data_IF_638227701077
#
_entry.id   IF_638227701077
#
_cell.length_a   1.000
_cell.length_b   1.000
_cell.length_c   1.000
_cell.angle_alpha   90.00
_cell.angle_beta   90.00
_cell.angle_gamma   90.00
#
_symmetry.space_group_name_H-M   'P 1'
#
loop_
_entity.id
_entity.type
_entity.pdbx_description
1 polymer ?
#
# COMPACT_ATOMS: atom_id res chain seq x y z
N UNK A 1 7.59 20.85 26.31
CA UNK A 1 7.40 19.95 26.99
C UNK A 1 7.90 18.46 26.15
N UNK A 2 7.79 17.09 26.58
CA UNK A 2 7.37 15.88 26.09
C UNK A 2 6.63 15.39 25.71
N UNK A 3 5.72 14.77 24.79
CA UNK A 3 4.57 13.96 23.99
C UNK A 3 4.78 12.94 23.30
N UNK A 4 3.94 12.03 23.61
CA UNK A 4 4.02 10.70 22.57
C UNK A 4 2.94 11.39 21.92
N UNK A 5 3.37 11.28 20.26
CA UNK A 5 2.54 11.54 19.06
C UNK A 5 2.24 10.49 18.40
N UNK A 6 1.14 10.45 17.91
CA UNK A 6 0.76 9.52 16.80
C UNK A 6 0.94 9.89 15.99
N UNK A 7 1.79 9.68 14.70
CA UNK A 7 2.17 10.27 13.21
C UNK A 7 1.43 9.37 12.18
N UNK A 8 0.61 8.31 12.62
CA UNK A 8 0.46 6.94 11.43
C UNK A 8 -0.47 7.45 10.50
N UNK A 9 -1.44 8.70 11.31
CA UNK A 9 -2.07 9.42 9.71
C UNK A 9 -0.97 10.19 8.77
N UNK A 10 0.20 10.22 9.39
CA UNK A 10 1.43 10.98 8.02
C UNK A 10 2.17 9.87 7.65
N UNK A 11 2.73 8.85 7.99
CA UNK A 11 3.67 7.75 8.36
C UNK A 11 3.16 6.50 7.73
N UNK A 12 1.93 6.31 8.38
CA UNK A 12 1.49 4.83 8.20
C UNK A 12 2.03 4.04 9.52
N UNK A 13 2.77 4.53 10.31
CA UNK A 13 3.51 3.95 11.50
C UNK A 13 2.74 3.97 12.75
N UNK A 14 2.30 2.99 13.26
CA UNK A 14 1.56 2.88 14.42
C UNK A 14 1.93 3.11 15.75
N UNK A 15 3.21 2.45 16.01
CA UNK A 15 3.98 2.96 17.41
C UNK A 15 4.06 4.53 16.77
N UNK A 16 3.49 5.71 18.28
CA UNK A 16 4.10 6.22 18.66
C UNK A 16 5.36 7.10 18.88
N UNK A 17 5.47 8.44 18.45
CA UNK A 17 7.07 8.88 18.90
C UNK A 17 7.17 9.80 19.66
N UNK A 18 8.13 9.66 20.56
CA UNK A 18 8.27 10.67 21.55
C UNK A 18 8.98 11.64 20.41
N UNK A 19 8.19 13.12 21.09
CA UNK A 19 8.73 14.31 20.40
C UNK A 19 8.97 15.09 21.99
N UNK A 20 10.33 16.12 21.99
CA UNK A 20 10.66 16.46 22.90
C UNK A 20 10.91 18.03 22.83
N UNK A 21 11.20 19.01 23.44
CA UNK A 21 12.38 20.47 22.58
C UNK A 21 14.02 20.04 23.10
N UNK A 22 14.25 20.21 21.23
CA UNK A 22 15.83 20.25 21.28
C UNK A 22 15.77 19.00 20.26
N UNK A 23 17.50 18.93 20.18
CA UNK A 23 17.38 18.34 18.91
C UNK A 23 16.53 17.31 17.44
N UNK A 24 17.29 16.38 17.53
CA UNK A 24 16.35 15.42 16.31
C UNK A 24 14.62 15.36 16.06
N UNK A 25 13.98 15.41 17.94
CA UNK A 25 12.60 15.63 18.07
C UNK A 25 12.20 16.48 18.06
N UNK A 26 12.77 17.35 17.71
CA UNK A 26 11.54 18.90 18.19
C UNK A 26 10.47 19.40 16.96
N UNK A 27 10.29 18.50 16.02
CA UNK A 27 9.46 18.83 15.31
C UNK A 27 8.05 18.54 15.02
N UNK A 28 7.32 18.21 15.24
CA UNK A 28 5.97 17.82 15.23
C UNK A 28 5.07 18.31 13.67
N UNK A 29 4.53 17.20 12.86
CA UNK A 29 3.82 17.66 11.59
C UNK A 29 2.75 17.83 11.91
N UNK A 30 1.38 18.73 11.06
CA UNK A 30 0.34 19.04 11.10
C UNK A 30 -0.21 17.85 10.49
N UNK A 31 -1.49 17.48 11.37
CA UNK A 31 -1.99 15.98 10.95
C UNK A 31 -1.70 15.48 12.00
N UNK A 32 -1.09 14.88 13.05
CA UNK A 32 -0.49 14.24 13.49
C UNK A 32 -1.37 14.42 15.23
N UNK A 33 -1.21 13.53 16.24
CA UNK A 33 -2.39 13.67 17.56
C UNK A 33 -1.06 13.44 18.66
N UNK A 34 -1.54 14.14 19.38
CA UNK A 34 -0.92 14.14 20.87
C UNK A 34 -2.02 12.96 21.33
N UNK A 35 -1.25 12.08 22.03
CA UNK A 35 -1.75 10.84 22.82
C UNK A 35 -1.91 11.01 24.53
N UNK A 36 -0.43 11.37 24.57
CA UNK A 36 -0.27 11.75 26.10
C UNK A 36 0.87 12.92 26.33
N UNK A 37 0.63 13.63 27.64
CA UNK A 37 1.05 14.75 28.32
C UNK A 37 0.54 15.90 27.28
N UNK A 38 1.56 17.01 26.94
CA UNK A 38 1.34 18.46 26.35
C UNK A 38 2.45 19.05 26.25
N UNK A 39 2.42 19.55 24.71
CA UNK A 39 3.23 19.97 24.08
C UNK A 39 3.08 21.67 23.74
N UNK A 40 3.61 22.48 23.42
CA UNK A 40 3.49 23.92 23.21
C UNK A 40 4.34 24.25 21.82
N UNK A 41 3.41 24.38 20.45
CA UNK A 41 4.59 24.51 19.49
C UNK A 41 4.31 25.29 18.55
N UNK A 42 5.59 26.01 18.13
CA UNK A 42 6.03 27.03 17.40
C UNK A 42 5.34 26.47 15.80
N UNK A 43 4.14 27.68 15.21
CA UNK A 43 4.17 27.35 13.91
C UNK A 43 4.91 27.60 13.05
N UNK A 44 6.00 26.59 12.43
CA UNK A 44 7.15 27.32 11.40
C UNK A 44 6.99 27.15 9.75
N UNK A 45 5.84 26.47 9.53
CA UNK A 45 5.80 26.47 7.98
C UNK A 45 4.73 27.70 8.15
N UNK A 46 4.57 28.16 6.84
CA UNK A 46 3.54 29.33 5.99
C UNK A 46 2.70 28.33 5.69
N UNK A 47 1.28 29.04 5.54
CA UNK A 47 -0.04 28.04 4.70
C UNK A 47 0.39 28.22 3.33
N UNK A 48 0.12 27.04 2.90
CA UNK A 48 0.52 26.65 1.74
C UNK A 48 1.09 26.01 1.41
N UNK A 49 2.60 25.57 2.40
CA UNK A 49 3.66 24.85 2.47
C UNK A 49 3.89 24.16 3.46
N UNK A 50 2.41 23.94 4.39
CA UNK A 50 2.77 22.68 4.71
C UNK A 50 3.51 21.25 4.86
N UNK A 51 2.92 20.04 5.57
CA UNK A 51 3.39 18.88 4.60
C UNK A 51 2.63 18.26 3.93
N UNK A 52 1.44 18.51 4.25
CA UNK A 52 -0.11 18.32 3.75
C UNK A 52 0.04 18.83 2.60
N UNK A 53 -0.13 20.25 2.52
CA UNK A 53 -0.09 21.29 1.33
C UNK A 53 0.77 20.42 0.45
N UNK A 54 2.40 20.06 0.61
CA UNK A 54 2.96 19.56 -0.38
C UNK A 54 2.87 18.35 -1.02
N UNK A 55 2.00 17.42 0.03
CA UNK A 55 1.52 16.16 -0.55
C UNK A 55 0.44 16.64 -1.48
N UNK A 56 -0.55 17.29 -1.16
CA UNK A 56 -1.34 18.13 -2.18
C UNK A 56 -1.09 18.34 -3.07
N UNK A 57 -0.04 19.16 -3.60
CA UNK A 57 0.44 19.44 -5.06
C UNK A 57 1.01 18.28 -5.91
N UNK A 58 1.85 17.87 -5.06
CA UNK A 58 2.57 16.21 -5.60
C UNK A 58 1.50 15.35 -6.56
N UNK A 59 0.05 15.25 -5.20
CA UNK A 59 -1.09 14.91 -6.02
C UNK A 59 -1.75 15.06 -7.08
N UNK A 60 -2.09 16.54 -6.80
CA UNK A 60 -2.20 17.56 -8.00
C UNK A 60 -1.71 17.60 -9.39
N UNK A 61 -0.56 17.41 -8.98
CA UNK A 61 0.43 17.21 -10.27
C UNK A 61 0.89 15.85 -10.65
N UNK A 62 0.44 14.81 -10.28
CA UNK A 62 0.08 13.65 -10.85
C UNK A 62 -0.54 13.26 -12.06
N UNK A 63 -0.29 12.57 -13.35
CA UNK A 63 -0.84 12.71 -14.63
C UNK A 63 -0.44 10.64 -14.75
N UNK A 64 -1.53 9.95 -14.80
CA UNK A 64 -1.29 8.89 -14.98
C UNK A 64 -1.35 8.93 -16.65
N UNK A 65 -0.28 8.10 -17.58
CA UNK A 65 -0.62 7.92 -18.25
C UNK A 65 -1.36 6.90 -19.56
N UNK A 66 -1.59 7.01 -20.77
CA UNK A 66 -2.69 5.81 -21.45
C UNK A 66 -1.80 5.20 -21.41
N UNK A 67 -2.18 3.92 -20.90
CA UNK A 67 -1.43 2.42 -21.29
C UNK A 67 -1.49 2.74 -22.95
N UNK A 68 -0.21 1.48 -23.61
CA UNK A 68 -0.01 0.96 -24.50
C UNK A 68 -1.34 0.53 -25.78
N UNK A 69 -2.45 -0.67 -25.27
CA UNK A 69 -3.63 -1.15 -26.10
C UNK A 69 -4.40 0.26 -25.89
N UNK A 70 -4.41 1.09 -25.03
CA UNK A 70 -5.24 2.65 -25.07
C UNK A 70 -4.55 3.06 -26.06
N UNK A 71 -3.24 3.21 -26.62
CA UNK A 71 -2.96 4.08 -27.27
C UNK A 71 -3.10 3.31 -28.75
N UNK A 72 -2.78 2.42 -28.79
CA UNK A 72 -3.41 1.40 -30.31
C UNK A 72 -4.46 1.65 -30.54
N UNK A 73 -5.13 1.40 -29.70
CA UNK A 73 -6.82 1.05 -30.15
C UNK A 73 -7.20 2.94 -30.66
N UNK A 74 -6.42 3.68 -30.07
CA UNK A 74 -7.24 4.86 -30.31
C UNK A 74 -6.50 5.18 -31.90
N UNK A 75 -5.43 4.91 -32.38
CA UNK A 75 -4.71 4.84 -33.08
C UNK A 75 -5.46 3.95 -34.50
N UNK A 76 -6.17 2.40 -33.96
CA UNK A 76 -6.64 1.93 -34.81
C UNK A 76 -7.92 2.38 -35.47
N UNK A 77 -8.83 3.32 -34.57
CA UNK A 77 -10.15 3.36 -34.36
C UNK A 77 -10.15 4.91 -35.66
N UNK A 78 -8.81 5.66 -34.93
CA UNK A 78 -8.89 7.22 -36.55
C UNK A 78 -8.52 6.38 -37.40
N UNK A 79 -7.35 5.67 -37.86
CA UNK A 79 -6.80 5.24 -38.89
C UNK A 79 -8.18 4.30 -39.92
N UNK A 80 -8.98 3.62 -39.11
CA UNK A 80 -10.34 3.03 -39.65
C UNK A 80 -11.22 4.30 -39.88
N UNK A 81 -11.27 5.06 -38.82
CA UNK A 81 -12.50 6.22 -39.28
C UNK A 81 -12.12 7.03 -40.38
N UNK A 82 -10.85 7.17 -40.57
CA UNK A 82 -10.24 8.04 -41.94
C UNK A 82 -10.28 7.09 -43.23
N UNK A 83 -9.74 5.72 -43.22
CA UNK A 83 -10.13 5.14 -44.36
C UNK A 83 -11.59 4.92 -45.08
N UNK A 84 -12.45 5.16 -43.47
CA UNK A 84 -14.20 4.86 -44.25
C UNK A 84 -14.35 6.30 -44.85
N UNK A 85 -13.60 7.13 -44.29
CA UNK A 85 -14.22 8.90 -44.65
C UNK A 85 -14.13 8.90 -46.51
N UNK A 86 -12.68 8.37 -46.42
CA UNK A 86 -12.11 8.39 -47.68
C UNK A 86 -13.35 7.36 -48.70
N UNK A 87 -13.39 6.13 -48.46
CA UNK A 87 -14.41 5.40 -49.14
C UNK A 87 -15.70 6.06 -49.60
N UNK A 88 -16.57 6.96 -48.66
CA UNK A 88 -17.83 7.07 -48.56
C UNK A 88 -17.69 8.68 -49.47
N UNK A 89 -16.45 9.20 -49.42
CA UNK A 89 -16.36 10.70 -50.41
C UNK A 89 -16.00 10.18 -52.07
N UNK A 90 -15.09 9.02 -51.77
CA UNK A 90 -14.87 8.69 -53.28
C UNK A 90 -16.17 7.99 -54.02
N UNK A 91 -17.07 7.53 -53.17
CA UNK A 91 -17.94 6.31 -53.68
C UNK A 91 -18.63 7.09 -54.61
N UNK A 92 -19.53 8.21 -54.90
CA UNK A 92 -20.47 8.90 -55.98
C UNK A 92 -19.85 9.07 -57.45
N UNK A 93 -17.95 9.30 -56.81
CA UNK A 93 -17.57 9.12 -57.98
C UNK A 93 -17.36 7.67 -59.08
N UNK A 94 -17.32 6.64 -58.17
CA UNK A 94 -17.12 5.38 -58.57
C UNK A 94 -18.70 4.80 -59.50
N UNK A 95 -19.82 5.28 -58.28
CA UNK A 95 -21.24 4.91 -58.32
C UNK A 95 -21.74 5.83 -59.79
N UNK A 96 -21.09 7.01 -60.41
CA UNK A 96 -21.21 7.65 -61.31
C UNK A 96 -20.68 7.44 -62.66
N UNK A 97 -19.35 6.33 -62.37
CA UNK A 97 -18.85 6.14 -63.63
C UNK A 97 -19.46 4.14 -63.79
N UNK A 98 -19.84 3.78 -62.70
CA UNK A 98 -20.32 2.55 -62.81
C UNK A 98 -21.72 2.71 -63.48
N UNK A 99 -22.77 3.91 -63.57
CA UNK A 99 -23.71 4.03 -63.92
C UNK A 99 -23.68 4.18 -65.42
N UNK A 100 -22.55 5.18 -66.01
CA UNK A 100 -22.33 5.30 -67.50
C UNK A 100 -21.87 4.48 -68.14
N UNK A 101 -20.99 2.98 -67.26
CA UNK A 101 -20.17 2.11 -67.78
C UNK A 101 -21.52 1.02 -68.28
N UNK A 102 -22.64 0.62 -67.59
CA UNK A 102 -23.53 0.08 -67.50
C UNK A 102 -24.74 -0.03 -68.30
N UNK A 103 -24.93 1.03 -68.79
CA UNK A 103 -25.83 1.32 -69.97
C UNK A 103 -27.04 1.50 -69.16
N UNK A 104 -27.66 2.22 -68.25
CA UNK A 104 -28.20 2.47 -67.42
C UNK A 104 -28.98 3.81 -67.15
N UNK A 105 -30.43 3.92 -66.94
CA UNK A 105 -30.94 5.33 -67.14
C UNK A 105 -30.19 6.48 -66.39
N UNK A 106 -29.87 7.40 -66.90
CA UNK A 106 -28.85 8.48 -66.24
C UNK A 106 -30.24 9.29 -65.20
N UNK A 107 -29.77 9.46 -63.92
CA UNK A 107 -30.75 9.56 -63.10
C UNK A 107 -30.57 9.24 -61.77
N UNK A 108 -30.21 8.14 -61.20
CA UNK A 108 -29.83 7.62 -60.15
C UNK A 108 -28.49 8.87 -59.21
N UNK A 109 -28.61 9.06 -58.60
CA UNK A 109 -27.16 9.47 -57.85
C UNK A 109 -27.25 9.68 -56.17
N UNK A 110 -26.49 8.87 -55.68
CA UNK A 110 -26.22 8.82 -54.13
C UNK A 110 -26.46 9.96 -53.30
N UNK A 111 -27.49 10.34 -52.97
CA UNK A 111 -27.75 11.09 -52.40
C UNK A 111 -27.43 11.38 -51.04
N UNK A 112 -27.13 12.50 -50.54
CA UNK A 112 -26.36 12.97 -49.17
C UNK A 112 -26.70 12.13 -48.08
N UNK A 113 -27.87 11.88 -47.85
CA UNK A 113 -28.67 11.47 -46.86
C UNK A 113 -28.37 9.29 -47.17
N UNK A 114 -27.98 9.19 -48.07
CA UNK A 114 -27.28 7.68 -47.82
C UNK A 114 -26.06 7.62 -47.49
N UNK A 115 -24.89 8.68 -48.18
CA UNK A 115 -23.56 8.92 -47.58
C UNK A 115 -23.51 8.94 -46.35
N UNK A 116 -24.35 9.68 -45.60
CA UNK A 116 -24.49 10.54 -44.34
C UNK A 116 -24.58 8.73 -43.59
N UNK A 117 -25.73 8.05 -43.69
CA UNK A 117 -26.01 6.88 -43.14
C UNK A 117 -25.31 5.94 -43.73
N UNK A 118 -24.37 5.85 -44.49
CA UNK A 118 -23.68 4.90 -44.73
C UNK A 118 -22.10 5.07 -44.05
N UNK A 119 -21.62 6.23 -43.95
CA UNK A 119 -20.40 7.08 -43.21
C UNK A 119 -20.53 6.49 -41.93
N UNK A 120 -22.28 6.68 -41.06
CA UNK A 120 -22.57 6.29 -39.60
C UNK A 120 -22.66 4.42 -39.57
N UNK A 121 -22.81 3.95 -40.09
CA UNK A 121 -23.04 2.60 -40.63
C UNK A 121 -21.39 1.70 -40.59
N UNK A 122 -20.73 2.28 -40.80
CA UNK A 122 -18.99 2.00 -41.52
C UNK A 122 -18.46 2.24 -40.27
N UNK A 123 -18.18 3.48 -39.53
CA UNK A 123 -17.61 4.07 -38.42
C UNK A 123 -18.01 2.97 -37.15
N UNK A 124 -16.37 2.25 -36.68
CA UNK A 124 -16.75 1.09 -35.53
C UNK A 124 -17.79 1.33 -34.16
N UNK A 125 -18.57 1.71 -33.67
CA UNK A 125 -19.17 2.60 -32.95
C UNK A 125 -19.43 1.81 -31.89
N UNK A 126 -19.29 0.38 -32.26
CA UNK A 126 -19.85 -1.22 -31.33
C UNK A 126 -18.39 -0.80 -30.31
N UNK A 127 -17.24 -0.85 -30.84
CA UNK A 127 -15.81 -1.11 -30.11
C UNK A 127 -16.27 0.08 -28.92
N UNK A 128 -16.60 1.27 -29.19
CA UNK A 128 -16.65 2.00 -28.00
C UNK A 128 -17.82 1.48 -27.19
N UNK A 129 -18.98 1.14 -26.94
CA UNK A 129 -19.47 0.52 -26.44
C UNK A 129 -19.77 -0.81 -25.86
N UNK A 130 -18.68 -1.70 -26.39
CA UNK A 130 -18.12 -3.13 -25.69
C UNK A 130 -17.19 -2.68 -24.95
N UNK A 131 -16.49 -1.83 -25.35
CA UNK A 131 -15.16 -1.37 -23.94
C UNK A 131 -16.06 -0.66 -22.70
N UNK A 132 -17.09 -0.04 -22.62
CA UNK A 132 -17.50 0.49 -21.60
C UNK A 132 -18.37 -0.69 -20.93
N UNK A 133 -18.66 -1.54 -21.82
CA UNK A 133 -19.40 -2.65 -20.81
C UNK A 133 -18.16 -3.97 -20.15
N UNK A 134 -17.18 -4.15 -20.76
CA UNK A 134 -16.33 -4.94 -20.46
C UNK A 134 -15.54 -4.36 -19.06
N UNK A 135 -15.08 -3.04 -19.09
CA UNK A 135 -15.24 -2.48 -17.66
C UNK A 135 -15.61 -2.43 -17.19
N UNK A 136 -17.13 -2.33 -16.96
CA UNK A 136 -18.04 -2.49 -15.66
C UNK A 136 -17.90 -4.08 -15.37
N UNK A 137 -18.04 -4.98 -16.52
CA UNK A 137 -18.03 -6.20 -15.73
C UNK A 137 -16.89 -6.67 -14.74
N UNK A 138 -15.73 -6.29 -15.03
CA UNK A 138 -14.59 -5.87 -14.78
C UNK A 138 -14.52 -5.33 -12.98
N UNK A 139 -15.19 -4.44 -13.12
CA UNK A 139 -14.99 -3.70 -11.60
C UNK A 139 -16.40 -4.91 -11.05
N UNK A 140 -17.01 -5.22 -11.57
CA UNK A 140 -18.28 -6.36 -10.84
C UNK A 140 -17.82 -7.73 -10.65
N UNK A 141 -16.44 -8.06 -10.76
CA UNK A 141 -15.75 -9.29 -10.69
C UNK A 141 -14.55 -8.83 -9.48
N UNK A 142 -14.13 -7.70 -9.56
CA UNK A 142 -13.04 -7.42 -8.93
C UNK A 142 -13.97 -6.79 -7.23
N UNK A 143 -15.03 -6.00 -7.01
CA UNK A 143 -15.95 -5.99 -5.71
C UNK A 143 -16.42 -7.75 -5.57
N UNK A 144 -16.48 -8.48 -5.75
CA UNK A 144 -16.88 -10.23 -5.79
C UNK A 144 -15.57 -10.62 -5.06
N UNK A 145 -14.52 -9.97 -4.99
CA UNK A 145 -13.38 -10.40 -4.50
C UNK A 145 -12.74 -9.07 -3.62
N UNK A 146 -13.58 -8.44 -2.66
CA UNK A 146 -13.22 -7.18 -2.25
C UNK A 146 -12.37 -6.12 -2.36
N UNK A 147 -12.18 -6.58 -3.75
CA UNK A 147 -11.64 -4.64 -4.85
C UNK A 147 -12.42 -3.83 -5.04
N UNK A 148 -12.28 -2.67 -4.60
CA UNK A 148 -13.18 -1.53 -5.30
C UNK A 148 -12.54 -0.53 -6.19
N UNK A 149 -12.31 -0.44 -7.52
CA UNK A 149 -11.95 0.01 -8.66
C UNK A 149 -12.92 0.87 -9.32
N UNK A 150 -11.62 2.34 -9.22
CA UNK A 150 -12.44 4.16 -9.61
C UNK A 150 -13.14 3.27 -11.36
N UNK A 151 -12.29 2.70 -12.38
CA UNK A 151 -12.56 2.35 -13.58
C UNK A 151 -12.23 1.07 -14.02
N UNK A 152 -12.62 0.66 -15.00
CA UNK A 152 -12.24 -0.72 -16.04
C UNK A 152 -10.78 -0.20 -16.28
N UNK A 153 -10.37 1.16 -16.99
CA UNK A 153 -9.27 1.25 -17.31
C UNK A 153 -7.94 0.98 -16.85
N UNK A 154 -8.28 0.91 -14.99
CA UNK A 154 -7.26 0.61 -14.02
C UNK A 154 -7.30 -0.82 -13.82
N UNK A 155 -8.16 -1.61 -14.11
CA UNK A 155 -8.27 -3.16 -14.34
C UNK A 155 -7.72 -3.69 -15.16
N UNK A 156 -7.63 -2.78 -16.42
CA UNK A 156 -6.58 -3.13 -17.54
C UNK A 156 -5.69 -3.11 -17.63
N UNK A 157 -5.22 -1.52 -17.32
CA UNK A 157 -3.61 -1.70 -16.39
C UNK A 157 -2.96 -2.64 -15.33
N UNK A 158 -4.00 -2.87 -14.62
CA UNK A 158 -3.64 -3.86 -13.71
C UNK A 158 -3.14 -4.91 -14.73
N UNK A 159 -3.57 -5.70 -15.70
CA UNK A 159 -3.28 -7.30 -16.62
C UNK A 159 -1.62 -6.70 -16.55
N UNK A 160 -1.46 -5.89 -17.20
CA UNK A 160 -0.24 -5.39 -17.76
C UNK A 160 1.32 -4.57 -16.91
N UNK A 161 0.45 -4.62 -15.77
CA UNK A 161 1.96 -4.44 -14.99
C UNK A 161 3.02 -5.28 -15.34
N UNK A 162 4.31 -4.56 -14.77
CA UNK A 162 5.64 -5.19 -15.33
C UNK A 162 6.24 -4.54 -14.40
N UNK A 163 5.94 -3.93 -12.94
CA UNK A 163 6.79 -3.33 -11.77
C UNK A 163 5.71 -3.01 -10.80
N UNK A 164 6.18 -3.66 -9.59
CA UNK A 164 5.15 -3.43 -8.86
C UNK A 164 5.84 -2.85 -7.22
N UNK A 165 5.62 -1.29 -7.24
CA UNK A 165 6.18 -0.84 -5.95
C UNK A 165 5.22 -1.04 -4.46
N UNK A 166 5.68 -1.53 -3.54
CA UNK A 166 4.96 -1.61 -2.30
C UNK A 166 5.89 -1.14 -1.11
N UNK A 167 4.82 -0.41 -0.45
CA UNK A 167 5.07 0.30 1.27
C UNK A 167 5.59 -0.78 1.45
N UNK A 168 6.42 -0.46 3.12
CA UNK A 168 6.69 -1.48 3.78
C UNK A 168 5.28 -1.58 4.79
N UNK A 169 5.08 -0.82 5.72
CA UNK A 169 4.16 -0.56 6.46
C UNK A 169 3.09 -0.96 6.28
N UNK A 170 1.94 -1.62 7.02
CA UNK A 170 0.90 -2.07 6.56
C UNK A 170 0.81 -2.81 5.79
N UNK A 171 1.59 -2.37 4.53
CA UNK A 171 1.25 -3.63 3.06
C UNK A 171 2.27 -5.14 3.12
N UNK A 172 3.55 -4.93 3.54
CA UNK A 172 4.44 -6.29 3.55
C UNK A 172 4.22 -6.66 5.11
N UNK A 173 4.33 -5.57 5.76
CA UNK A 173 4.17 -6.18 7.46
C UNK A 173 2.83 -6.09 7.68
N UNK A 174 2.82 -6.35 9.23
CA UNK A 174 1.66 -5.81 10.00
C UNK A 174 1.12 -4.22 10.40
N UNK A 175 2.36 -3.84 10.27
CA UNK A 175 2.29 -1.90 10.53
C UNK A 175 2.66 -2.25 11.90
N UNK A 176 2.97 -3.24 13.11
CA UNK A 176 2.64 -2.78 14.25
C UNK A 176 3.82 -3.98 14.85
N UNK A 177 4.65 -3.62 15.70
CA UNK A 177 5.95 -4.21 15.96
C UNK A 177 5.24 -5.29 17.37
N UNK A 178 5.50 -6.07 17.19
CA UNK A 178 5.14 -7.80 18.12
C UNK A 178 6.35 -8.03 18.67
N UNK A 179 6.05 -8.54 20.02
CA UNK A 179 7.04 -9.67 20.95
C UNK A 179 7.24 -10.39 19.92
N UNK A 180 8.95 -10.88 19.47
CA UNK A 180 8.96 -12.13 19.35
C UNK A 180 9.62 -13.37 19.98
N UNK A 181 10.79 -12.88 20.82
CA UNK A 181 11.31 -13.42 21.60
C UNK A 181 11.49 -12.80 23.33
N UNK A 182 11.83 -13.34 24.39
CA UNK A 182 12.07 -13.13 25.37
C UNK A 182 13.40 -13.47 25.38
N UNK A 183 14.54 -12.44 25.74
CA UNK A 183 16.18 -12.39 25.65
C UNK A 183 16.39 -12.78 27.11
N UNK A 184 17.11 -13.20 28.35
CA UNK A 184 16.93 -13.25 29.37
C UNK A 184 18.37 -12.63 29.77
N UNK A 185 18.70 -12.45 30.72
CA UNK A 185 20.39 -11.77 31.42
C UNK A 185 20.46 -13.14 32.28
N UNK A 186 21.86 -13.15 32.23
CA UNK A 186 22.55 -14.40 33.13
C UNK A 186 21.95 -14.63 34.37
N UNK A 187 21.19 -16.06 34.89
CA UNK A 187 20.59 -16.04 35.78
C UNK A 187 19.20 -15.50 36.00
N UNK A 188 18.95 -15.82 34.81
CA UNK A 188 17.28 -15.50 35.04
C UNK A 188 16.59 -16.17 33.79
N UNK A 189 15.47 -17.14 33.67
CA UNK A 189 15.00 -17.91 33.31
C UNK A 189 14.77 -17.23 31.91
N UNK A 190 14.04 -17.51 30.95
CA UNK A 190 13.08 -17.15 29.87
C UNK A 190 11.57 -16.73 30.57
N UNK A 191 11.14 -17.84 31.24
CA UNK A 191 9.94 -17.66 31.94
C UNK A 191 9.78 -16.74 32.48
N UNK A 192 10.82 -16.76 33.32
CA UNK A 192 10.57 -15.24 34.56
C UNK A 192 10.45 -14.08 33.88
N UNK A 193 11.24 -14.01 33.03
CA UNK A 193 11.12 -12.78 32.00
C UNK A 193 10.07 -12.51 31.23
N UNK A 194 9.12 -13.39 30.90
CA UNK A 194 8.27 -13.52 29.99
C UNK A 194 6.87 -13.05 31.21
N UNK A 195 6.84 -13.90 32.21
CA UNK A 195 6.20 -13.80 33.38
C UNK A 195 6.13 -12.45 34.05
N UNK A 196 7.16 -11.67 34.39
CA UNK A 196 7.31 -10.35 34.22
C UNK A 196 6.74 -9.26 33.35
N UNK A 197 7.05 -9.17 32.07
CA UNK A 197 6.86 -8.82 30.96
C UNK A 197 5.36 -8.97 30.98
N UNK A 198 5.05 -10.13 31.13
CA UNK A 198 3.27 -10.47 30.47
C UNK A 198 2.74 -9.33 32.04
N UNK A 199 3.28 -9.39 33.33
CA UNK A 199 2.32 -9.06 34.08
C UNK A 199 2.19 -7.41 34.48
N UNK A 200 3.26 -6.62 33.40
CA UNK A 200 3.91 -5.60 33.09
C UNK A 200 2.99 -4.79 32.11
N UNK A 201 2.46 -5.71 31.45
CA UNK A 201 1.98 -5.65 29.77
C UNK A 201 0.11 -5.99 30.20
N UNK A 202 -0.57 -6.14 30.90
CA UNK A 202 -1.37 -6.61 30.80
C UNK A 202 -2.69 -5.22 31.11
N UNK A 203 -2.69 -4.40 31.54
CA UNK A 203 -3.28 -2.69 31.23
C UNK A 203 -2.70 -2.51 30.22
N UNK A 204 -1.95 -2.68 29.07
CA UNK A 204 -1.20 -2.23 28.63
C UNK A 204 -2.02 -2.52 26.82
N UNK A 205 -2.83 -1.45 26.62
CA UNK A 205 -4.22 -1.76 25.14
C UNK A 205 -3.00 -1.79 23.95
N UNK A 206 -1.56 -0.67 23.84
CA UNK A 206 -0.74 -0.98 22.57
C UNK A 206 -0.88 -2.69 22.00
N UNK A 207 -0.82 -2.59 20.84
CA UNK A 207 -0.42 -3.85 19.99
C UNK A 207 1.10 -4.29 20.47
N UNK A 208 1.68 -3.22 20.53
CA UNK A 208 3.22 -3.95 21.47
C UNK A 208 2.81 -4.93 22.87
N UNK A 209 1.94 -4.35 23.38
CA UNK A 209 1.90 -4.76 24.92
C UNK A 209 0.56 -5.94 24.59
N UNK A 210 -0.37 -6.17 24.24
CA UNK A 210 -0.88 -7.23 23.99
C UNK A 210 -0.16 -8.33 23.26
N UNK A 211 0.90 -7.70 22.29
CA UNK A 211 1.95 -9.09 21.76
C UNK A 211 3.10 -9.26 22.72
N UNK A 212 3.14 -8.74 23.62
CA UNK A 212 4.11 -9.27 25.17
C UNK A 212 3.42 -10.33 26.01
N UNK A 213 1.86 -10.15 26.13
CA UNK A 213 0.92 -11.07 26.75
C UNK A 213 0.30 -12.19 25.34
N UNK A 214 -0.02 -12.08 24.65
CA UNK A 214 -0.31 -13.21 23.50
C UNK A 214 1.40 -13.95 23.37
N UNK A 215 2.11 -13.44 23.35
CA UNK A 215 3.95 -14.56 23.08
C UNK A 215 4.44 -15.19 24.30
N UNK A 216 4.00 -14.59 26.07
CA UNK A 216 4.50 -14.94 26.91
C UNK A 216 3.24 -16.37 27.41
N UNK A 217 1.52 -16.24 26.48
CA UNK A 217 0.87 -17.23 27.12
C UNK A 217 1.27 -18.39 25.78
N UNK A 218 1.53 -18.03 24.52
CA UNK A 218 1.93 -18.77 23.86
C UNK A 218 3.01 -19.69 24.13
N UNK A 219 4.20 -19.48 24.62
CA UNK A 219 5.72 -19.88 24.59
C UNK A 219 5.78 -20.48 26.01
N UNK A 220 4.86 -20.31 27.44
CA UNK A 220 5.41 -20.64 28.70
C UNK A 220 3.60 -20.82 29.17
N UNK A 221 2.50 -20.86 28.68
CA UNK A 221 1.07 -21.14 28.61
C UNK A 221 1.14 -20.44 30.25
N UNK A 222 0.97 -18.90 30.15
CA UNK A 222 1.11 -17.90 31.44
C UNK A 222 -0.59 -17.75 31.61
N UNK A 223 -0.99 -17.66 32.55
CA UNK A 223 -2.70 -17.77 32.39
C UNK A 223 -3.12 -15.96 32.88
N UNK A 224 -3.88 -15.47 33.09
CA UNK A 224 -4.28 -14.08 33.69
C UNK A 224 -3.64 -14.68 34.95
N UNK A 225 -3.52 -13.30 36.16
CA UNK A 225 -3.33 -13.50 37.38
C UNK A 225 -4.95 -12.72 38.40
N UNK A 226 -4.47 -13.60 39.52
CA UNK A 226 -5.77 -12.58 40.16
C UNK A 226 -4.94 -11.13 40.56
N UNK A 227 -5.83 -10.17 39.60
CA UNK A 227 -4.66 -8.48 39.55
C UNK A 227 -5.23 -8.34 41.03
N UNK A 228 -6.74 -8.58 41.76
CA UNK A 228 -7.14 -7.56 42.87
C UNK A 228 -6.39 -8.81 44.06
N UNK A 229 -6.41 -9.84 44.24
CA UNK A 229 -5.56 -10.19 45.13
C UNK A 229 -4.27 -9.99 45.61
N UNK A 230 -3.35 -9.24 44.54
CA UNK A 230 -2.06 -9.05 44.37
C UNK A 230 -2.00 -7.56 44.74
N UNK A 231 -3.21 -7.21 45.14
CA UNK A 231 -3.19 -5.39 45.20
C UNK A 231 -2.55 -4.59 44.10
N UNK A 232 -2.19 -4.69 42.66
CA UNK A 232 -2.06 -4.72 41.52
C UNK A 232 -2.00 -3.50 41.07
N UNK A 233 -1.20 -2.37 41.14
CA UNK A 233 -1.57 -1.00 40.28
C UNK A 233 -0.59 -0.94 39.44
N UNK A 234 -1.21 -0.48 38.19
CA UNK A 234 -0.69 -0.69 36.64
C UNK A 234 -0.40 1.09 36.66
N UNK A 235 0.63 0.98 36.07
CA UNK A 235 1.69 2.31 35.86
C UNK A 235 1.46 2.36 34.21
N UNK A 236 0.68 3.55 33.54
CA UNK A 236 0.59 3.77 32.33
C UNK A 236 2.36 3.99 31.79
N UNK A 237 2.30 4.27 30.54
CA UNK A 237 3.17 4.86 29.51
C UNK A 237 3.41 6.22 29.79
N UNK A 238 4.10 6.70 29.72
CA UNK A 238 4.44 8.32 29.49
C UNK A 238 5.48 8.83 28.76
N UNK A 239 5.71 9.87 27.75
CA UNK A 239 6.71 10.13 27.09
C UNK A 239 7.63 10.58 28.04
N UNK A 240 7.43 11.11 29.11
CA UNK A 240 8.85 11.49 30.52
C UNK A 240 9.04 10.28 30.92
N UNK A 241 8.54 8.92 30.86
CA UNK A 241 8.76 8.37 32.21
C UNK A 241 9.97 7.51 31.29
N UNK A 242 9.30 7.37 30.12
CA UNK A 242 9.61 6.48 28.57
C UNK A 242 9.30 4.51 29.26
N UNK A 243 8.72 4.72 30.45
CA UNK A 243 8.69 2.85 30.67
C UNK A 243 7.15 3.13 31.67
N UNK A 244 6.67 1.57 31.33
CA UNK A 244 5.52 1.54 32.00
C UNK A 244 5.59 0.26 33.00
N UNK A 245 4.74 -0.18 33.78
CA UNK A 245 4.52 -1.29 34.52
C UNK A 245 3.61 -1.72 35.83
N UNK A 246 3.92 -2.43 36.72
CA UNK A 246 3.04 -2.65 37.47
C UNK A 246 3.77 -2.80 39.11
N UNK A 247 3.16 -1.94 40.34
CA UNK A 247 3.59 -2.40 41.76
C UNK A 247 2.59 -3.51 41.81
N UNK A 248 3.01 -4.10 43.22
CA UNK A 248 1.86 -5.21 43.24
C UNK A 248 2.84 -6.16 44.56
N UNK A 249 2.03 -6.23 45.46
CA UNK A 249 2.70 -7.28 46.68
C UNK A 249 2.31 -8.64 46.33
N UNK A 250 3.60 -9.17 46.30
CA UNK A 250 3.48 -10.53 46.35
C UNK A 250 3.14 -11.82 47.34
N UNK A 251 3.01 -12.76 47.59
CA UNK A 251 2.05 -13.55 48.44
C UNK A 251 2.82 -13.37 49.99
N UNK A 252 4.41 -13.19 50.06
CA UNK A 252 4.94 -13.08 50.92
C UNK A 252 4.85 -11.52 51.82
N UNK A 253 4.04 -10.42 51.47
CA UNK A 253 3.63 -9.36 51.91
C UNK A 253 4.97 -8.42 51.27
N UNK A 254 5.32 -8.86 50.59
CA UNK A 254 6.91 -7.95 50.17
C UNK A 254 6.04 -6.81 48.67
N UNK A 255 6.42 -5.69 48.75
CA UNK A 255 6.02 -4.56 47.80
C UNK A 255 7.31 -4.85 46.32
N UNK A 256 6.40 -5.36 45.22
CA UNK A 256 7.22 -5.77 44.26
C UNK A 256 6.83 -4.73 43.11
N UNK A 257 7.84 -4.27 42.36
CA UNK A 257 7.97 -2.91 41.10
C UNK A 257 8.59 -3.73 39.83
N UNK A 258 7.55 -4.07 38.92
CA UNK A 258 8.12 -4.39 37.69
C UNK A 258 7.73 -3.63 36.62
N UNK A 259 9.20 -2.71 35.98
CA UNK A 259 9.03 -2.02 34.77
C UNK A 259 9.51 -2.52 33.83
N UNK A 260 8.74 -2.15 32.36
CA UNK A 260 9.54 -2.41 30.90
C UNK A 260 9.49 -0.88 30.20
N UNK A 261 10.46 -0.82 29.37
CA UNK A 261 10.52 0.38 28.55
C UNK A 261 11.85 0.44 27.77
N UNK A 262 11.98 1.75 27.37
CA UNK A 262 13.58 2.23 26.79
C UNK A 262 14.82 1.76 27.68
N UNK A 263 15.43 1.61 26.94
CA UNK A 263 17.12 0.85 27.78
C UNK A 263 17.55 2.04 28.83
N UNK A 264 17.65 3.39 28.30
CA UNK A 264 18.22 4.35 29.34
C UNK A 264 16.77 4.95 30.68
N UNK A 265 15.94 4.73 30.10
CA UNK A 265 14.94 4.71 31.11
C UNK A 265 15.07 3.87 31.99
N UNK A 266 14.81 2.64 31.82
CA UNK A 266 15.03 1.20 32.87
C UNK A 266 16.69 1.54 33.59
N UNK A 267 17.56 1.64 32.51
CA UNK A 267 18.82 1.98 33.01
C UNK A 267 18.82 2.57 34.64
N UNK A 268 18.30 3.37 34.30
CA UNK A 268 17.92 5.46 35.06
C UNK A 268 17.04 4.60 36.65
N UNK A 269 16.10 3.61 36.09
CA UNK A 269 15.10 3.29 36.99
C UNK A 269 15.76 2.29 38.05
N UNK A 270 16.80 1.41 37.33
CA UNK A 270 17.44 0.40 38.55
C UNK A 270 18.71 0.89 39.38
N UNK A 271 19.13 2.06 38.45
CA UNK A 271 20.47 2.37 39.28
C UNK A 271 19.53 3.34 40.64
N UNK A 272 19.08 4.14 40.49
CA UNK A 272 17.74 4.81 41.16
C UNK A 272 17.31 3.65 42.46
N UNK A 273 17.21 2.54 42.24
CA UNK A 273 16.91 1.48 43.46
C UNK A 273 17.89 1.05 44.15
N UNK A 274 19.32 1.39 43.93
CA UNK A 274 20.70 0.85 43.58
C UNK A 274 21.27 -0.50 43.62
N UNK A 275 20.53 -0.60 42.22
CA UNK A 275 20.61 -1.63 41.67
C UNK A 275 21.82 -1.71 40.79
N UNK A 276 22.06 -3.26 40.09
CA UNK A 276 23.28 -3.18 39.16
C UNK A 276 22.46 -3.30 37.78
N UNK A 277 22.96 -2.97 37.10
CA UNK A 277 22.92 -2.93 35.10
C UNK A 277 23.46 -3.38 34.49
N UNK A 278 23.53 -5.09 34.22
CA UNK A 278 24.55 -5.94 33.30
C UNK A 278 24.80 -5.09 32.36
N UNK A 279 26.23 -5.00 31.95
CA UNK A 279 26.68 -4.67 30.93
C UNK A 279 26.19 -5.52 29.37
N UNK A 280 25.73 -6.82 29.86
CA UNK A 280 25.39 -7.90 28.33
C UNK A 280 24.05 -7.14 28.09
N UNK A 281 23.43 -6.72 28.86
CA UNK A 281 21.96 -5.88 28.34
C UNK A 281 22.33 -4.85 27.17
N UNK A 282 23.27 -4.14 27.67
CA UNK A 282 23.37 -2.80 26.43
C UNK A 282 24.31 -3.72 25.15
N UNK A 283 25.17 -4.82 25.31
CA UNK A 283 25.07 -5.71 23.93
C UNK A 283 23.75 -6.13 23.43
N UNK A 284 23.13 -6.75 24.24
CA UNK A 284 21.79 -7.19 23.41
C UNK A 284 20.97 -6.25 22.47
N UNK A 285 20.57 -4.62 23.53
CA UNK A 285 20.00 -3.85 23.26
C UNK A 285 20.87 -3.34 21.91
N UNK A 286 21.74 -2.78 22.09
CA UNK A 286 22.62 -2.44 20.82
C UNK A 286 22.37 -3.33 19.13
N UNK A 287 22.87 -4.79 19.57
CA UNK A 287 22.62 -5.94 18.47
C UNK A 287 20.68 -6.13 18.02
N UNK A 288 20.19 -5.54 18.66
CA UNK A 288 18.87 -5.62 18.50
C UNK A 288 18.59 -4.24 17.51
N UNK A 289 19.06 -3.38 18.07
CA UNK A 289 19.06 -1.87 17.46
C UNK A 289 19.28 -2.01 16.24
N UNK A 290 20.37 -2.68 15.87
CA UNK A 290 21.48 -2.31 14.42
C UNK A 290 20.41 -3.48 13.41
N UNK A 291 19.44 -4.37 13.67
CA UNK A 291 18.61 -4.93 13.32
C UNK A 291 17.37 -4.73 12.97
N UNK A 292 17.11 -3.45 13.52
CA UNK A 292 16.18 -2.52 13.05
C UNK A 292 14.47 -2.70 14.19
N UNK A 293 15.10 -3.58 14.98
CA UNK A 293 14.25 -3.69 16.13
C UNK A 293 13.69 -3.54 17.31
N UNK A 294 13.14 -2.98 18.48
CA UNK A 294 12.72 -1.95 19.08
C UNK A 294 12.90 -2.92 20.37
N UNK A 295 14.07 -3.04 21.18
CA UNK A 295 14.55 -3.86 22.62
C UNK A 295 13.59 -2.92 23.41
N UNK A 296 12.84 -3.85 24.27
CA UNK A 296 12.01 -3.95 25.90
C UNK A 296 12.40 -3.86 26.41
N UNK A 297 13.31 -2.95 27.14
CA UNK A 297 14.29 -3.95 28.46
C UNK A 297 13.25 -3.99 30.15
N UNK A 298 13.15 -5.33 30.61
CA UNK A 298 11.97 -5.48 31.78
C UNK A 298 13.03 -5.66 32.98
N UNK A 299 13.02 -4.74 33.71
CA UNK A 299 13.48 -4.91 35.60
C UNK A 299 12.48 -4.99 36.43
N UNK A 300 12.46 -6.02 37.66
CA UNK A 300 11.67 -6.26 38.91
C UNK A 300 12.80 -5.42 39.91
N UNK A 301 12.43 -4.52 39.98
CA UNK A 301 12.87 -3.73 41.59
C UNK A 301 14.36 -3.26 41.04
N UNK A 302 15.65 -3.46 41.95
CA UNK A 302 16.86 -3.13 41.11
C UNK A 302 17.61 -4.24 40.22
N UNK A 303 17.02 -5.09 39.94
CA UNK A 303 17.11 -6.05 39.32
C UNK A 303 16.71 -5.93 38.01
N UNK A 304 17.71 -6.02 36.52
CA UNK A 304 17.41 -6.66 35.38
C UNK A 304 16.66 -7.83 35.12
N UNK A 305 15.72 -8.18 34.72
CA UNK A 305 15.64 -9.26 33.93
C UNK A 305 15.94 -9.81 32.67
N UNK A 306 15.88 -8.75 31.56
CA UNK A 306 16.68 -9.13 30.50
C UNK A 306 15.66 -8.18 29.45
N UNK A 307 15.53 -8.94 28.25
CA UNK A 307 15.23 -7.86 26.91
C UNK A 307 13.95 -8.26 26.13
N UNK A 308 12.54 -7.84 26.07
CA UNK A 308 11.66 -8.44 25.24
C UNK A 308 11.83 -7.49 23.60
N UNK A 309 11.89 -8.66 22.47
CA UNK A 309 12.62 -8.47 20.97
C UNK A 309 11.08 -7.93 20.36
N UNK A 310 11.23 -6.91 20.13
CA UNK A 310 10.00 -6.54 19.18
C UNK A 310 10.41 -6.05 17.89
N UNK A 311 9.60 -6.66 16.80
CA UNK A 311 10.12 -6.15 15.80
C UNK A 311 8.75 -6.42 14.67
N UNK A 312 8.72 -5.12 13.42
CA UNK A 312 7.66 -5.40 12.76
C UNK A 312 7.84 -6.74 11.69
N UNK A 313 6.29 -7.52 12.26
CA UNK A 313 6.40 -8.46 11.11
C UNK A 313 6.05 -8.94 9.65
N UNK A 314 6.55 -9.33 9.18
CA UNK A 314 6.43 -9.78 7.34
C UNK A 314 4.75 -10.69 7.79
N UNK A 315 3.72 -10.43 6.91
CA UNK A 315 2.62 -11.07 6.62
C UNK A 315 2.64 -12.52 6.35
N UNK A 316 2.14 -13.29 6.86
CA UNK A 316 2.49 -14.62 6.87
C UNK A 316 1.84 -15.11 4.81
N UNK A 317 2.69 -15.70 4.59
CA UNK A 317 2.29 -16.51 2.82
C UNK A 317 2.72 -15.69 1.99
N UNK A 318 3.08 -14.24 2.61
CA UNK A 318 3.77 -13.32 1.67
C UNK A 318 4.46 -13.45 0.39
N UNK A 319 5.41 -13.74 0.91
CA UNK A 319 6.59 -14.70 0.05
C UNK A 319 6.55 -15.61 -1.10
N UNK A 320 5.30 -16.54 -0.74
CA UNK A 320 4.80 -17.33 -1.76
C UNK A 320 4.14 -16.70 -2.63
N UNK A 321 3.38 -15.47 -2.57
CA UNK A 321 2.57 -14.67 -3.33
C UNK A 321 3.64 -13.60 -4.25
N UNK A 322 4.84 -13.64 -3.93
CA UNK A 322 5.63 -12.79 -4.82
C UNK A 322 5.81 -13.57 -5.63
N UNK A 323 6.64 -14.64 -5.00
CA UNK A 323 7.19 -16.08 -5.87
C UNK A 323 5.77 -16.09 -7.31
N UNK A 324 4.69 -16.32 -7.18
CA UNK A 324 3.24 -16.17 -8.25
C UNK A 324 3.34 -14.70 -8.95
N UNK A 325 3.87 -13.61 -8.34
CA UNK A 325 3.85 -12.39 -9.13
C UNK A 325 5.09 -12.24 -10.03
N UNK A 326 5.94 -13.11 -9.38
CA UNK A 326 7.35 -13.35 -10.82
C UNK A 326 7.06 -14.31 -11.94
N UNK A 327 6.56 -15.46 -11.29
CA UNK A 327 6.11 -16.22 -12.50
C UNK A 327 5.07 -15.86 -13.58
N UNK A 328 4.37 -14.41 -13.13
CA UNK A 328 3.44 -13.87 -13.76
C UNK A 328 4.72 -12.34 -14.65
N UNK A 329 5.53 -12.34 -14.43
CA UNK A 329 6.74 -11.47 -15.16
C UNK A 329 6.61 -10.08 -14.42
N UNK A 330 6.32 -10.40 -13.09
CA UNK A 330 5.64 -8.72 -12.31
C UNK A 330 7.38 -8.73 -11.36
N UNK A 331 8.10 -7.81 -11.56
CA UNK A 331 9.46 -7.35 -10.50
C UNK A 331 8.46 -6.69 -9.40
N UNK A 332 8.95 -7.06 -8.59
CA UNK A 332 8.36 -6.63 -7.20
C UNK A 332 9.49 -5.76 -6.21
N UNK A 333 9.37 -4.60 -6.04
CA UNK A 333 10.29 -4.07 -5.15
C UNK A 333 9.62 -3.00 -4.27
N UNK A 334 10.09 -3.59 -2.76
CA UNK A 334 9.68 -2.65 -1.31
C UNK A 334 10.28 -1.24 -1.49
N UNK A 335 9.50 -0.85 -0.79
CA UNK A 335 9.67 0.88 -0.62
C UNK A 335 9.72 1.41 1.05
N UNK A 336 10.73 1.56 1.58
CA UNK A 336 10.73 1.92 2.84
C UNK A 336 11.52 3.37 3.58
N UNK A 337 11.18 4.14 4.86
CA UNK A 337 12.03 4.99 5.24
C UNK A 337 13.41 4.42 6.21
N UNK A 338 13.26 2.98 6.30
CA UNK A 338 13.78 2.53 7.10
C UNK A 338 15.34 2.20 6.49
N UNK A 339 16.44 2.42 7.65
CA UNK A 339 17.89 2.82 7.10
C UNK A 339 18.05 0.94 6.10
N UNK A 340 18.99 0.74 5.40
CA UNK A 340 19.49 0.12 4.43
C UNK A 340 19.71 -1.27 5.20
N UNK A 341 20.50 -1.57 6.12
CA UNK A 341 20.20 -3.03 6.65
C UNK A 341 18.67 -3.56 7.16
N UNK A 342 17.89 -2.56 8.12
CA UNK A 342 16.63 -3.37 8.11
C UNK A 342 16.12 -3.58 7.27
N UNK A 343 16.05 -2.65 5.65
CA UNK A 343 15.16 -2.83 4.70
C UNK A 343 15.47 -4.12 4.13
N UNK A 344 17.09 -4.03 4.24
CA UNK A 344 17.42 -5.50 3.53
C UNK A 344 16.80 -6.81 4.13
N UNK A 345 17.25 -6.87 5.24
CA UNK A 345 16.56 -7.99 6.39
C UNK A 345 15.30 -8.01 6.12
N UNK A 346 14.03 -7.57 5.82
CA UNK A 346 12.93 -7.26 5.69
C UNK A 346 12.84 -8.11 4.16
N UNK A 347 13.38 -7.40 3.29
CA UNK A 347 13.13 -7.49 1.75
C UNK A 347 13.35 -9.17 1.28
N UNK A 348 14.88 -9.51 2.53
CA UNK A 348 14.99 -11.07 2.42
C UNK A 348 13.87 -11.96 2.83
N UNK A 349 13.64 -11.74 4.36
CA UNK A 349 12.16 -12.37 4.51
C UNK A 349 11.05 -12.38 3.77
N UNK A 350 10.30 -11.10 2.82
CA UNK A 350 9.55 -11.08 2.53
C UNK A 350 9.69 -11.55 0.80
N UNK A 351 10.83 -11.78 0.00
CA UNK A 351 11.06 -12.57 -0.48
C UNK A 351 10.84 -11.56 -2.19
N UNK A 352 10.74 -10.03 -2.05
CA UNK A 352 11.00 -9.38 -2.60
C UNK A 352 11.84 -9.21 -3.58
N UNK A 353 11.72 -8.21 -5.20
CA UNK A 353 13.16 -8.64 -6.22
C UNK A 353 14.02 -7.69 -5.61
N UNK A 354 13.83 -6.52 -4.82
CA UNK A 354 14.75 -5.37 -5.11
C UNK A 354 14.07 -4.23 -3.40
N UNK A 355 14.98 -3.47 -3.13
CA UNK A 355 14.04 -2.54 -2.77
C UNK A 355 14.88 -0.98 -1.99
N UNK A 356 14.02 -0.06 -1.93
CA UNK A 356 14.32 1.56 -2.11
C UNK A 356 14.47 1.45 -0.29
N UNK A 357 15.76 1.95 0.64
CA UNK A 357 15.77 2.22 1.93
C UNK A 357 15.61 3.81 1.96
N UNK A 358 15.50 4.28 3.23
CA UNK A 358 15.34 5.66 3.56
C UNK A 358 14.73 6.45 2.44
N UNK A 359 13.66 5.88 1.95
CA UNK A 359 12.95 7.02 1.01
C UNK A 359 11.32 7.72 1.52
N UNK A 360 12.16 9.06 1.36
CA UNK A 360 10.83 10.24 1.60
C UNK A 360 9.93 9.92 0.12
N UNK A 361 8.71 10.71 0.49
CA UNK A 361 7.58 10.80 -0.29
C UNK A 361 7.63 10.83 -2.06
N UNK A 362 9.31 11.74 -2.03
CA UNK A 362 9.06 12.11 -3.22
C UNK A 362 9.98 11.50 -4.50
N UNK A 363 10.86 10.22 -3.30
CA UNK A 363 11.80 9.46 -4.27
C UNK A 363 10.97 8.27 -4.44
N UNK A 364 9.17 8.14 -3.67
CA UNK A 364 8.72 6.75 -4.22
C UNK A 364 8.51 7.41 -5.39
N UNK A 365 8.14 8.81 -5.58
CA UNK A 365 7.23 9.64 -6.69
C UNK A 365 8.39 9.34 -7.96
N UNK A 366 9.54 9.76 -7.64
CA UNK A 366 10.62 9.84 -8.69
C UNK A 366 10.73 8.26 -9.18
N UNK A 367 10.58 7.57 -8.66
CA UNK A 367 11.06 5.93 -9.00
C UNK A 367 10.15 5.81 -9.60
N UNK A 368 8.73 5.60 -9.53
CA UNK A 368 7.45 5.60 -10.28
C UNK A 368 7.89 6.65 -12.12
N UNK A 369 8.02 7.13 -11.99
CA UNK A 369 8.32 8.37 -13.23
C UNK A 369 9.53 7.70 -14.04
N UNK A 370 10.34 7.04 -12.77
CA UNK A 370 11.62 6.74 -13.88
C UNK A 370 11.42 5.35 -14.36
N UNK A 371 10.54 4.39 -14.12
CA UNK A 371 9.69 3.29 -14.53
C UNK A 371 9.01 3.77 -15.25
N UNK A 372 8.11 4.58 -15.74
CA UNK A 372 7.21 4.75 -16.30
C UNK A 372 8.05 5.50 -17.75
N UNK A 373 9.36 5.77 -17.84
CA UNK A 373 10.32 6.84 -18.27
C UNK A 373 10.90 5.36 -19.39
N UNK A 374 11.01 4.15 -18.69
CA UNK A 374 11.79 3.26 -19.25
C UNK A 374 10.83 2.36 -19.94
N UNK A 375 9.42 2.66 -20.32
CA UNK A 375 8.19 1.91 -21.26
C UNK A 375 7.61 0.66 -19.73
N UNK A 376 7.92 0.73 -18.68
CA UNK A 376 7.03 -0.15 -17.68
C UNK A 376 5.73 0.39 -17.02
N UNK A 377 4.90 -0.48 -16.75
CA UNK A 377 3.42 -0.20 -16.63
C UNK A 377 3.83 -0.32 -14.68
N UNK A 378 3.45 0.17 -13.92
CA UNK A 378 3.92 0.93 -12.43
C UNK A 378 2.57 0.61 -11.60
N UNK A 379 2.52 -0.68 -10.80
CA UNK A 379 1.54 -0.50 -9.91
C UNK A 379 2.11 -0.25 -8.28
N UNK A 380 1.42 0.62 -7.77
CA UNK A 380 1.91 1.09 -6.36
C UNK A 380 1.07 0.31 -5.16
N UNK A 381 1.21 -0.05 -4.11
CA UNK A 381 0.61 -0.46 -3.06
C UNK A 381 0.75 0.49 -1.90
N UNK A 382 0.55 1.19 -1.04
CA UNK A 382 0.59 1.78 -0.15
C UNK A 382 -0.84 1.97 1.02
N UNK A 383 -0.43 2.70 2.18
CA UNK A 383 -1.56 3.02 3.32
C UNK A 383 -1.43 4.23 4.04
N UNK A 384 -0.18 4.75 4.07
CA UNK A 384 -0.05 6.12 4.23
C UNK A 384 -0.23 7.32 3.09
N UNK A 385 -0.20 8.35 3.87
CA UNK A 385 -0.80 10.01 3.42
C UNK A 385 0.54 10.18 2.62
N UNK A 386 2.13 9.66 2.95
CA UNK A 386 3.34 9.97 3.10
C UNK A 386 2.99 8.87 1.27
N UNK A 387 1.90 8.05 0.70
CA UNK A 387 1.94 7.16 -0.04
C UNK A 387 1.25 7.90 -1.67
N UNK A 388 0.21 8.94 -1.00
CA UNK A 388 -1.06 9.50 -1.56
C UNK A 388 -0.36 9.60 -3.10
N UNK A 389 0.83 10.82 -3.09
CA UNK A 389 1.42 11.11 -4.32
C UNK A 389 1.69 9.91 -5.60
N UNK A 390 2.52 8.64 -4.54
CA UNK A 390 2.90 7.45 -5.43
C UNK A 390 1.72 7.20 -6.48
N UNK A 391 0.70 6.56 -5.32
CA UNK A 391 -0.53 6.19 -5.43
C UNK A 391 -1.55 6.72 -6.70
N UNK A 392 -1.11 8.60 -7.05
CA UNK A 392 -1.96 8.90 -7.62
C UNK A 392 -1.14 8.91 -9.28
N UNK A 393 0.29 8.99 -8.81
CA UNK A 393 1.54 8.91 -10.31
C UNK A 393 1.47 7.03 -11.31
N UNK A 394 1.46 6.29 -9.97
CA UNK A 394 0.76 4.81 -10.51
C UNK A 394 0.06 5.07 -11.60
N UNK A 395 0.25 3.39 -12.74
CA UNK A 395 -0.36 2.91 -13.69
C UNK A 395 -2.11 2.13 -13.24
N UNK A 396 -1.46 1.97 -11.74
CA UNK A 396 -2.48 1.10 -11.10
C UNK A 396 -2.02 1.38 -9.18
N UNK A 397 -2.71 2.38 -8.72
CA UNK A 397 -2.63 2.69 -7.44
C UNK A 397 -3.64 2.09 -6.61
N UNK A 398 -2.79 1.11 -5.68
CA UNK A 398 -3.57 0.20 -4.44
C UNK A 398 -3.61 0.74 -3.45
N UNK A 399 -4.90 1.43 -2.90
CA UNK A 399 -5.09 1.55 -1.25
C UNK A 399 -5.69 0.98 -0.55
N UNK A 400 -4.64 0.41 0.39
CA UNK A 400 -5.22 -0.47 1.58
C UNK A 400 -6.75 -0.01 2.59
N UNK A 401 -7.71 -0.33 2.60
CA UNK A 401 -8.67 -0.33 3.31
C UNK A 401 -8.58 0.43 4.55
N UNK A 402 -7.51 -0.16 5.36
CA UNK A 402 -6.95 -0.01 6.65
C UNK A 402 -6.37 1.68 6.63
N UNK A 403 -5.73 2.00 4.92
CA UNK A 403 -4.78 3.14 5.02
C UNK A 403 -6.00 4.42 5.20
N UNK A 404 -4.95 5.30 5.42
CA UNK A 404 -5.31 7.05 5.42
C UNK A 404 -6.38 6.86 4.41
N UNK A 405 -7.67 8.44 4.42
CA UNK A 405 -8.18 8.83 3.24
C UNK A 405 -7.55 9.16 2.50
N UNK A 406 -6.13 9.77 2.44
CA UNK A 406 -5.88 10.55 1.40
C UNK A 406 -5.45 9.84 0.45
N UNK A 407 -4.68 8.30 0.95
CA UNK A 407 -4.37 7.15 -0.03
C UNK A 407 -5.36 6.26 -0.62
N UNK A 408 -6.52 6.29 0.10
CA UNK A 408 -7.83 5.50 -0.66
C UNK A 408 -8.47 6.65 -1.77
N UNK A 409 -8.29 7.91 -2.02
CA UNK A 409 -8.74 8.67 -2.80
C UNK A 409 -7.39 8.96 -3.27
N UNK A 410 -6.16 9.04 -3.22
CA UNK A 410 -5.47 8.80 -4.91
C UNK A 410 -5.14 7.96 -5.36
N UNK A 411 -5.39 6.65 -4.88
CA UNK A 411 -5.72 5.16 -5.49
C UNK A 411 -7.07 5.68 -6.45
N UNK A 412 -6.63 4.53 -7.45
CA UNK A 412 -7.48 4.00 -8.44
C UNK A 412 -7.94 2.29 -8.17
N UNK A 413 -7.99 2.19 -7.20
CA UNK A 413 -8.49 1.15 -6.43
C UNK A 413 -8.21 0.88 -4.80
N UNK A 414 -9.15 0.15 -4.19
CA UNK A 414 -9.21 0.13 -2.51
C UNK A 414 -9.64 -1.14 -2.50
N UNK A 415 -8.45 -1.89 -1.95
CA UNK A 415 -8.33 -3.25 -1.20
C UNK A 415 -8.97 -3.45 0.22
N UNK A 416 -10.25 -3.92 -0.14
CA UNK A 416 -11.02 -3.76 1.44
C UNK A 416 -10.61 -5.06 2.38
N UNK A 417 -9.85 -5.74 1.96
CA UNK A 417 -9.36 -6.93 3.05
C UNK A 417 -8.08 -6.28 3.53
N UNK A 418 -7.43 -5.20 3.16
CA UNK A 418 -5.79 -4.73 3.40
C UNK A 418 -5.58 -5.81 3.61
N UNK A 419 -4.87 -6.92 2.35
CA UNK A 419 -4.50 -7.60 2.37
C UNK A 419 -3.23 -7.84 1.00
N UNK A 420 -2.01 -7.16 0.23
CA UNK A 420 -1.14 -7.25 -0.65
C UNK A 420 -1.39 -8.24 -1.81
N UNK A 421 -1.64 -9.27 -1.10
CA UNK A 421 -1.62 -10.48 -1.83
C UNK A 421 -2.91 -10.40 -2.84
N UNK A 422 -4.02 -9.24 -2.64
CA UNK A 422 -4.97 -9.37 -3.37
C UNK A 422 -4.57 -8.93 -4.95
N UNK A 423 -3.53 -8.34 -5.02
CA UNK A 423 -3.03 -7.59 -6.71
C UNK A 423 -2.63 -8.69 -7.11
N UNK A 424 -2.24 -10.18 -6.60
CA UNK A 424 -2.55 -11.67 -8.33
C UNK A 424 -3.70 -11.27 -8.68
N UNK A 425 -4.79 -11.12 -7.46
CA UNK A 425 -6.64 -11.32 -8.02
C UNK A 425 -6.52 -10.02 -9.09
N UNK A 426 -6.44 -9.24 -8.58
CA UNK A 426 -6.50 -7.69 -9.83
C UNK A 426 -5.66 -8.29 -10.52
N UNK A 427 -4.44 -8.25 -11.57
CA UNK A 427 -3.73 -8.89 -12.39
C UNK A 427 -4.51 -9.82 -13.05
N UNK A 428 -4.67 -10.99 -12.32
CA UNK A 428 -5.46 -12.10 -13.11
C UNK A 428 -6.61 -11.44 -13.67
N UNK A 429 -8.05 -11.08 -12.66
CA UNK A 429 -9.19 -10.28 -13.48
C UNK A 429 -8.48 -9.62 -14.65
N UNK A 430 -7.34 -8.41 -14.43
CA UNK A 430 -6.93 -7.51 -15.78
C UNK A 430 -6.82 -7.83 -16.96
N UNK A 431 -5.77 -9.45 -16.81
CA UNK A 431 -5.61 -9.86 -17.97
C UNK A 431 -6.88 -11.00 -18.59
N UNK A 432 -7.31 -11.07 -17.93
CA UNK A 432 -8.64 -12.03 -18.43
C UNK A 432 -9.47 -10.39 -19.50
N UNK A 433 -9.96 -9.77 -19.02
CA UNK A 433 -10.18 -8.36 -19.03
C UNK A 433 -9.63 -7.80 -20.50
N UNK A 434 -8.47 -7.84 -20.60
CA UNK A 434 -7.51 -7.57 -21.38
C UNK A 434 -7.62 -8.47 -22.68
N UNK A 435 -7.52 -9.62 -22.28
CA UNK A 435 -8.01 -11.12 -23.37
C UNK A 435 -9.36 -11.13 -23.90
N UNK A 436 -10.73 -10.69 -23.22
CA UNK A 436 -11.94 -10.50 -23.86
C UNK A 436 -12.09 -9.55 -24.88
N UNK A 437 -10.89 -8.17 -23.68
CA UNK A 437 -11.03 -7.14 -24.85
C UNK A 437 -10.49 -7.44 -26.28
N UNK A 438 -9.61 -8.06 -26.54
CA UNK A 438 -8.55 -8.85 -27.64
C UNK A 438 -9.20 -9.32 -28.81
N UNK A 439 -10.48 -10.30 -27.87
CA UNK A 439 -11.35 -11.26 -28.80
C UNK A 439 -12.30 -10.14 -29.52
N UNK A 440 -12.94 -9.40 -28.53
CA UNK A 440 -14.18 -8.56 -28.83
C UNK A 440 -13.97 -7.65 -29.92
N UNK A 441 -12.95 -6.91 -29.67
CA UNK A 441 -11.84 -6.25 -30.68
C UNK A 441 -12.16 -6.95 -32.13
N UNK A 442 -11.66 -7.85 -32.12
CA UNK A 442 -11.32 -8.42 -33.13
C UNK A 442 -12.42 -8.89 -33.95
N UNK A 443 -13.37 -9.33 -33.30
CA UNK A 443 -14.73 -9.85 -33.84
C UNK A 443 -15.61 -8.76 -34.25
N UNK A 444 -15.57 -7.48 -33.65
CA UNK A 444 -16.13 -6.02 -34.06
C UNK A 444 -15.28 -5.65 -35.72
N UNK A 445 -13.76 -6.03 -35.82
CA UNK A 445 -13.05 -5.70 -36.91
C UNK A 445 -13.84 -6.11 -38.01
N UNK A 446 -13.92 -7.87 -37.66
CA UNK A 446 -14.63 -8.67 -38.52
C UNK A 446 -16.17 -8.55 -38.91
N UNK A 447 -16.52 -8.20 -38.02
CA UNK A 447 -18.28 -7.92 -38.50
C UNK A 447 -18.18 -6.39 -39.48
N UNK A 448 -17.50 -5.48 -39.01
CA UNK A 448 -17.78 -4.05 -39.78
C UNK A 448 -16.73 -4.59 -41.10
N UNK A 449 -16.11 -5.25 -41.25
CA UNK A 449 -14.81 -5.75 -42.39
C UNK A 449 -16.09 -6.71 -43.58
N UNK A 450 -16.88 -7.41 -42.68
CA UNK A 450 -18.03 -8.24 -43.33
C UNK A 450 -19.17 -7.16 -43.75
N UNK A 451 -19.52 -5.91 -42.91
CA UNK A 451 -20.71 -5.10 -43.55
C UNK A 451 -20.21 -4.43 -44.93
N UNK A 452 -18.77 -4.37 -45.29
CA UNK A 452 -18.32 -3.64 -46.57
C UNK A 452 -18.48 -4.27 -47.84
N UNK A 453 -18.56 -5.83 -47.53
CA UNK A 453 -18.54 -6.81 -48.56
C UNK A 453 -20.03 -7.19 -48.44
N UNK A 454 -21.01 -6.77 -48.05
CA UNK A 454 -22.74 -6.53 -47.97
C UNK A 454 -23.09 -5.69 -48.30
N UNK A 455 -22.86 -4.27 -47.74
CA UNK A 455 -23.72 -2.91 -48.08
C UNK A 455 -22.77 -2.23 -49.20
N UNK A 456 -21.77 -1.85 -49.58
CA UNK A 456 -21.22 -1.26 -50.31
C UNK A 456 -21.87 -1.92 -52.10
N UNK A 457 -21.32 -3.37 -52.48
CA UNK A 457 -22.24 -3.90 -53.74
C UNK A 457 -23.64 -3.51 -53.94
N UNK A 458 -24.45 -4.26 -52.42
CA UNK A 458 -26.00 -3.63 -52.29
C UNK A 458 -26.42 -2.23 -53.34
N UNK A 459 -25.50 -1.25 -53.18
CA UNK A 459 -25.81 0.06 -53.29
C UNK A 459 -25.86 0.30 -55.10
N UNK A 460 -25.00 -0.57 -55.72
CA UNK A 460 -24.38 -0.81 -56.66
C UNK A 460 -25.53 -1.72 -57.64
N UNK A 461 -26.40 -2.46 -57.10
CA UNK A 461 -27.48 -3.23 -57.45
C UNK A 461 -29.13 -2.89 -57.18
N UNK A 462 -29.00 -1.89 -56.67
CA UNK A 462 -30.33 -1.09 -56.26
C UNK A 462 -30.31 0.07 -57.21
#
# INVERSE_FOLDING_TARGET
GIASVDESAITGESAPVIRESGGDRSAVTGGTRVISDSIVVRITAEPGNTFIDRMIKLVEGAHRQKTPNELALSILLAGLSIVFLIVVITLPAFFGYSLQSSGLPKGQNLSLPVLLALLVCLIPTTIGGLLSAIGISGMDRLLRRNVVATSGRAIEAAGDVDVLLLDKTGTITLGNRMATEFIPVQGVTPEDLADAAQFASLSDETPEGRSIVVLAKELFNLRGRDVQALQAVFIPFTAQSRMSGVDYTNPSGNRCVIRKGAFDAIQSFVQSQDGFFPTQTLRIVEQLAKQGATPLVVAENNRVLGVVHLKDIVKGGIKQRFAELRKMGIRTVMITGDNPLTAAAIAAEAGVDDFMASAKPEDKLRRIREEQAAGHLVGMIGDGTNDAPALAQADVGIAMNSGTQAAREAGNMVDLDSNPTKLIEVVEVGKQLLMTRGALTTFSIANDVAKYFAVLPAIFVA
#
